data_IF_540120409073
#
_entry.id   IF_540120409073
#
_cell.length_a   1.000
_cell.length_b   1.000
_cell.length_c   1.000
_cell.angle_alpha   90.00
_cell.angle_beta   90.00
_cell.angle_gamma   90.00
#
_symmetry.space_group_name_H-M   'P 1'
#
loop_
_entity.id
_entity.type
_entity.pdbx_description
1 polymer ?
#
# COMPACT_ATOMS: atom_id res chain seq x y z
N UNK A 1 21.25 44.03 5.40
CA UNK A 1 20.94 42.63 4.88
C UNK A 1 20.65 41.66 5.93
N UNK A 2 19.22 41.92 5.55
CA UNK A 2 18.83 40.29 6.58
C UNK A 2 19.09 39.41 6.18
N UNK A 3 20.24 38.15 6.83
CA UNK A 3 20.02 37.22 6.35
C UNK A 3 18.56 36.38 6.33
N UNK A 4 18.08 35.59 5.73
CA UNK A 4 16.92 34.48 5.39
C UNK A 4 17.79 33.38 5.90
N UNK A 5 18.09 33.05 6.84
CA UNK A 5 17.91 31.34 7.03
C UNK A 5 16.58 30.82 7.25
N UNK A 6 16.64 29.98 5.35
CA UNK A 6 15.48 29.11 6.37
C UNK A 6 15.69 28.19 6.76
N UNK A 7 15.39 28.07 7.85
CA UNK A 7 15.41 26.45 8.51
C UNK A 7 14.68 26.04 7.96
N UNK A 8 15.47 25.06 7.00
CA UNK A 8 15.55 23.49 5.84
C UNK A 8 14.99 22.52 7.39
N UNK A 9 13.84 22.50 7.94
CA UNK A 9 13.77 21.77 9.19
C UNK A 9 13.95 20.34 8.27
N UNK A 10 14.54 19.34 8.76
CA UNK A 10 14.77 18.30 8.11
C UNK A 10 13.57 16.99 8.29
N UNK A 11 13.35 16.59 6.81
CA UNK A 11 12.04 15.98 6.58
C UNK A 11 12.15 14.32 8.01
N UNK A 12 11.01 14.30 8.52
CA UNK A 12 10.42 13.50 9.31
C UNK A 12 9.62 12.22 8.95
N UNK A 13 10.07 11.39 8.57
CA UNK A 13 8.62 10.44 8.78
C UNK A 13 7.40 10.16 8.97
N UNK A 14 6.20 10.64 8.88
CA UNK A 14 5.54 10.45 9.23
C UNK A 14 4.40 8.97 9.86
N UNK A 15 4.06 8.38 11.27
CA UNK A 15 3.75 7.49 11.78
C UNK A 15 2.66 6.77 10.66
N UNK A 16 3.20 5.33 10.71
CA UNK A 16 2.04 4.38 9.26
C UNK A 16 0.67 4.75 9.81
N UNK A 17 -0.23 4.51 8.45
CA UNK A 17 -1.10 4.57 9.21
C UNK A 17 -2.22 5.86 9.52
N UNK A 18 -1.81 6.77 10.00
CA UNK A 18 -2.07 8.33 10.69
C UNK A 18 -2.38 8.87 9.30
N UNK A 19 -3.45 9.91 9.66
CA UNK A 19 -4.00 10.74 8.86
C UNK A 19 -3.06 11.65 7.44
N UNK A 20 -1.67 12.18 8.22
CA UNK A 20 -0.41 13.09 8.45
C UNK A 20 0.04 12.01 6.91
N UNK A 21 0.61 10.55 7.34
CA UNK A 21 1.08 9.99 6.69
C UNK A 21 0.41 9.38 5.33
N UNK A 22 -0.91 9.53 5.58
CA UNK A 22 -1.56 9.02 4.23
C UNK A 22 -1.91 10.46 3.32
N UNK A 23 -2.03 11.38 3.80
CA UNK A 23 -2.09 12.77 3.38
C UNK A 23 -1.01 12.92 2.82
N UNK A 24 0.57 13.28 3.29
CA UNK A 24 1.56 13.29 2.62
C UNK A 24 2.13 12.34 1.53
N UNK A 25 1.47 10.64 1.48
CA UNK A 25 1.83 10.19 0.69
C UNK A 25 1.18 10.17 -0.57
N UNK A 26 0.02 10.52 -0.43
CA UNK A 26 -1.08 11.08 -1.24
C UNK A 26 -0.48 11.95 -2.61
N UNK A 27 -0.29 13.32 -1.89
CA UNK A 27 0.46 14.47 -2.07
C UNK A 27 1.59 14.08 -2.83
N UNK A 28 2.95 13.32 -2.07
CA UNK A 28 3.74 13.37 -2.86
C UNK A 28 4.31 12.44 -3.78
N UNK A 29 3.55 11.05 -3.87
CA UNK A 29 4.04 9.56 -4.37
C UNK A 29 2.80 9.51 -5.32
N UNK A 30 2.87 8.49 -5.72
CA UNK A 30 1.59 8.22 -7.05
C UNK A 30 0.26 7.54 -6.48
N UNK A 31 0.29 7.42 -5.07
CA UNK A 31 -0.42 6.85 -4.67
C UNK A 31 -0.49 6.24 -3.16
N UNK A 32 -1.25 5.64 -2.61
CA UNK A 32 -0.81 4.92 -1.14
C UNK A 32 -1.57 3.88 -0.58
N UNK A 33 -1.05 2.93 0.10
CA UNK A 33 -1.94 1.98 0.69
C UNK A 33 -2.22 1.63 1.54
N UNK A 34 -3.23 1.67 2.77
CA UNK A 34 -3.48 1.65 3.82
C UNK A 34 -4.81 0.50 4.60
N UNK A 35 -4.25 0.69 5.90
CA UNK A 35 -5.04 -0.72 6.58
C UNK A 35 -6.47 -0.15 7.07
N UNK A 36 -7.49 -1.14 6.72
CA UNK A 36 -8.81 -0.64 7.39
C UNK A 36 -9.03 -1.97 8.50
N UNK A 37 -9.19 -1.33 9.54
CA UNK A 37 -10.47 -2.20 10.35
C UNK A 37 -11.51 -1.49 10.51
N UNK A 38 -12.64 -2.61 11.57
CA UNK A 38 -14.27 -2.27 11.49
C UNK A 38 -13.89 -1.95 13.67
N UNK A 39 -14.49 -1.14 13.90
CA UNK A 39 -14.97 -0.85 15.49
C UNK A 39 -16.07 -1.86 16.00
N UNK A 40 -15.75 -1.59 17.31
CA UNK A 40 -16.95 -2.31 17.95
C UNK A 40 -18.02 -1.72 17.33
N UNK A 41 -18.67 -0.12 17.50
CA UNK A 41 -19.30 0.31 16.74
C UNK A 41 -19.79 0.63 15.44
N UNK A 42 -19.27 0.03 14.51
CA UNK A 42 -19.17 -0.63 12.82
C UNK A 42 -18.79 0.42 12.16
N UNK A 43 -17.81 1.29 12.60
CA UNK A 43 -17.43 2.29 11.95
C UNK A 43 -16.09 1.98 11.53
N UNK A 44 -15.39 2.74 10.43
CA UNK A 44 -14.07 2.70 9.65
C UNK A 44 -12.90 3.23 10.48
N UNK A 45 -11.83 2.63 11.03
CA UNK A 45 -10.75 2.74 11.67
C UNK A 45 -9.46 2.26 10.51
N UNK A 46 -8.66 3.22 10.68
CA UNK A 46 -6.80 3.04 10.09
C UNK A 46 -6.15 2.44 10.30
N UNK A 47 -5.87 1.08 10.11
CA UNK A 47 -4.71 0.65 11.29
C UNK A 47 -4.12 -0.93 11.22
N UNK A 48 -3.10 -1.13 10.83
CA UNK A 48 -2.54 -2.20 10.44
C UNK A 48 -2.69 -3.54 11.60
N UNK A 49 -2.60 -3.56 12.94
CA UNK A 49 -2.46 -4.88 13.95
C UNK A 49 -3.95 -4.81 14.63
N UNK A 50 -3.87 -6.38 15.68
CA UNK A 50 -5.22 -6.56 15.71
C UNK A 50 -5.47 -5.30 17.58
N UNK A 51 -4.24 -5.77 17.91
CA UNK A 51 -4.05 -4.79 19.24
C UNK A 51 -3.87 -2.89 18.62
N UNK A 52 -4.72 -2.16 19.40
CA UNK A 52 -4.11 -0.62 19.72
C UNK A 52 -2.82 -0.55 19.91
N UNK A 53 -2.41 0.30 19.12
CA UNK A 53 -1.26 0.43 19.52
C UNK A 53 -0.80 1.87 20.25
N UNK A 54 -1.09 1.76 21.78
CA UNK A 54 -1.25 2.19 22.72
C UNK A 54 0.00 1.18 24.02
N UNK A 55 0.50 1.80 24.53
CA UNK A 55 1.43 1.33 25.53
C UNK A 55 0.51 0.59 26.39
N UNK A 56 0.49 -0.28 27.09
CA UNK A 56 0.04 -1.05 28.36
C UNK A 56 -0.55 -0.26 29.39
N UNK A 57 0.73 0.45 30.12
CA UNK A 57 0.36 1.45 31.30
C UNK A 57 -0.90 2.52 30.63
N UNK A 58 -1.09 2.91 29.64
CA UNK A 58 -1.94 3.87 29.09
C UNK A 58 -3.20 3.39 28.37
N UNK A 59 -3.38 2.51 28.78
CA UNK A 59 -4.59 1.69 28.27
C UNK A 59 -6.18 1.75 29.37
N UNK A 60 -5.42 2.26 30.97
CA UNK A 60 -6.41 2.56 31.57
C UNK A 60 -7.64 1.82 31.88
N UNK A 61 -7.60 0.17 31.93
CA UNK A 61 -7.97 -0.60 31.79
C UNK A 61 -9.24 -0.80 31.04
N UNK A 62 -9.01 -0.49 29.62
CA UNK A 62 -9.61 -0.65 28.06
C UNK A 62 -9.01 -1.95 27.36
N UNK A 63 -9.72 -2.56 26.47
CA UNK A 63 -9.56 -3.62 25.74
C UNK A 63 -7.96 -3.23 25.15
N UNK A 64 -7.82 -4.38 24.96
CA UNK A 64 -6.44 -4.47 24.14
C UNK A 64 -6.25 -4.19 22.41
N UNK A 65 -7.38 -4.42 21.88
CA UNK A 65 -7.89 -4.99 20.71
C UNK A 65 -8.87 -3.37 20.04
N UNK A 66 -8.36 -3.29 19.03
CA UNK A 66 -8.01 -2.29 18.02
C UNK A 66 -10.47 -2.46 18.14
N UNK A 67 -10.92 -3.39 17.68
CA UNK A 67 -12.21 -3.83 17.34
C UNK A 67 -13.04 -3.80 18.36
N UNK A 68 -12.68 -3.92 19.74
CA UNK A 68 -13.28 -3.64 21.17
C UNK A 68 -13.72 -2.27 21.35
N UNK A 69 -13.36 -1.42 20.97
CA UNK A 69 -12.78 -0.10 20.68
C UNK A 69 -13.73 0.74 20.02
N UNK A 70 -15.03 1.90 20.85
CA UNK A 70 -15.98 2.76 19.59
C UNK A 70 -14.88 3.70 18.73
N UNK A 71 -14.92 4.75 17.69
CA UNK A 71 -14.40 4.65 16.72
C UNK A 71 -13.84 6.15 17.64
N UNK A 72 -15.28 6.90 18.25
CA UNK A 72 -14.65 8.56 18.85
C UNK A 72 -14.39 8.00 20.00
N UNK A 73 -13.71 6.81 20.68
CA UNK A 73 -12.44 6.91 21.64
C UNK A 73 -11.24 6.70 20.91
N UNK A 74 -11.38 5.86 19.81
CA UNK A 74 -9.44 5.43 19.37
C UNK A 74 -9.51 7.02 18.73
N UNK A 75 -10.53 8.02 18.18
CA UNK A 75 -9.63 9.29 17.94
C UNK A 75 -9.19 9.94 19.05
N UNK A 76 -9.72 10.11 20.18
CA UNK A 76 -9.59 10.91 21.19
C UNK A 76 -8.08 10.29 21.63
N UNK A 77 -7.66 9.30 21.24
CA UNK A 77 -6.11 8.79 21.44
C UNK A 77 -4.98 8.66 20.43
N UNK A 78 -5.61 9.58 19.13
CA UNK A 78 -4.51 9.62 17.87
C UNK A 78 -4.91 8.73 16.71
N UNK A 79 -5.97 7.54 17.01
CA UNK A 79 -5.95 7.15 15.37
C UNK A 79 -6.92 7.71 14.54
N UNK A 80 -6.80 7.59 13.31
CA UNK A 80 -7.76 8.10 12.11
C UNK A 80 -8.88 7.44 11.77
N UNK A 81 -9.77 7.87 11.58
CA UNK A 81 -11.06 7.42 10.77
C UNK A 81 -10.74 7.70 9.88
N UNK A 82 -11.27 6.24 8.95
CA UNK A 82 -11.79 6.73 7.00
C UNK A 82 -12.33 7.88 6.72
N UNK A 83 -13.50 8.19 7.61
CA UNK A 83 -14.57 9.55 7.38
C UNK A 83 -13.54 10.78 7.38
N UNK A 84 -13.02 10.97 8.76
CA UNK A 84 -11.91 11.96 8.60
C UNK A 84 -10.69 11.86 7.52
N UNK A 85 -10.35 11.18 6.69
CA UNK A 85 -9.55 11.10 5.79
C UNK A 85 -10.41 11.81 4.59
N UNK A 86 -11.26 10.81 4.52
CA UNK A 86 -12.34 11.08 3.39
C UNK A 86 -13.33 12.44 3.55
N UNK A 87 -12.90 13.50 4.62
CA UNK A 87 -13.33 14.34 4.73
C UNK A 87 -12.60 15.71 4.31
N UNK A 88 -10.70 15.54 4.28
CA UNK A 88 -10.03 16.03 3.86
C UNK A 88 -9.53 16.12 2.34
N UNK A 89 -9.32 17.29 1.98
CA UNK A 89 -9.08 17.77 0.61
C UNK A 89 -7.93 17.53 0.12
N UNK A 90 -7.27 17.60 0.83
CA UNK A 90 -5.59 17.44 0.63
C UNK A 90 -5.76 15.59 0.38
N UNK A 91 -6.17 15.18 0.97
CA UNK A 91 -6.14 13.49 0.23
C UNK A 91 -7.31 13.77 -0.91
N UNK A 92 -8.21 14.06 -0.78
CA UNK A 92 -9.69 13.44 -1.77
C UNK A 92 -9.20 14.07 -3.50
N UNK A 93 -8.36 15.25 -3.34
CA UNK A 93 -7.94 16.03 -4.58
C UNK A 93 -7.29 15.16 -5.32
N UNK A 94 -6.28 15.01 -5.13
CA UNK A 94 -5.21 14.13 -5.21
C UNK A 94 -6.14 12.72 -5.97
N UNK A 95 -6.42 11.95 -5.15
CA UNK A 95 -7.32 10.80 -5.66
C UNK A 95 -8.29 11.23 -6.90
N UNK A 96 -9.07 12.24 -6.83
CA UNK A 96 -10.37 12.41 -7.66
C UNK A 96 -9.61 12.56 -8.99
N UNK A 97 -8.50 13.77 -8.88
CA UNK A 97 -8.31 14.42 -10.10
C UNK A 97 -6.60 14.12 -10.47
N UNK A 98 -5.62 14.04 -9.96
CA UNK A 98 -4.46 14.04 -10.08
C UNK A 98 -4.20 12.36 -10.58
N UNK A 99 -5.00 11.01 -11.34
CA UNK A 99 -4.65 10.00 -11.26
C UNK A 99 -4.01 8.93 -10.04
N UNK A 100 -4.14 9.44 -9.01
CA UNK A 100 -3.52 8.89 -7.57
C UNK A 100 -4.06 7.52 -7.52
N UNK A 101 -3.76 6.52 -6.64
CA UNK A 101 -4.48 5.53 -6.93
C UNK A 101 -3.80 5.15 -5.13
N UNK A 102 -5.35 4.12 -4.23
CA UNK A 102 -4.96 3.57 -3.22
C UNK A 102 -5.62 1.90 -3.08
N UNK A 103 -4.14 1.83 -2.47
CA UNK A 103 -4.43 0.42 -2.29
C UNK A 103 -5.11 -0.08 -0.78
N UNK A 104 -6.67 -0.68 -0.53
CA UNK A 104 -7.22 -0.55 1.03
C UNK A 104 -7.11 -2.13 1.22
N UNK A 105 -6.20 -2.29 2.10
CA UNK A 105 -6.18 -3.67 2.93
C UNK A 105 -7.02 -3.84 3.90
N UNK A 106 -7.80 -5.31 4.08
CA UNK A 106 -9.04 -5.21 4.42
C UNK A 106 -8.45 -6.21 5.59
N UNK A 107 -7.90 -5.43 7.23
CA UNK A 107 -7.85 -6.32 8.11
C UNK A 107 -8.64 -7.33 8.47
N UNK A 108 -8.00 -8.86 8.66
CA UNK A 108 -9.38 -9.59 9.37
C UNK A 108 -9.13 -9.25 10.70
N UNK A 109 -10.03 -9.78 11.33
CA UNK A 109 -10.30 -9.88 12.99
C UNK A 109 -9.88 -11.29 13.47
N UNK A 110 -9.59 -11.16 14.77
CA UNK A 110 -9.02 -12.08 15.25
C UNK A 110 -10.33 -13.28 15.87
N UNK A 111 -10.42 -14.78 15.92
CA UNK A 111 -11.58 -15.36 15.87
C UNK A 111 -12.25 -15.05 17.33
N UNK A 112 -12.04 -14.30 18.21
CA UNK A 112 -12.54 -13.97 19.74
C UNK A 112 -13.32 -12.52 19.04
N UNK A 113 -13.38 -11.86 18.17
CA UNK A 113 -14.16 -10.84 17.57
C UNK A 113 -15.34 -11.78 16.74
N UNK A 114 -14.86 -12.20 15.61
CA UNK A 114 -15.58 -12.67 14.90
C UNK A 114 -15.73 -14.10 14.48
N UNK A 115 -16.29 -15.36 14.28
CA UNK A 115 -16.13 -16.47 13.63
C UNK A 115 -16.11 -16.37 12.65
N UNK A 116 -17.61 -15.78 11.19
CA UNK A 116 -17.30 -15.71 10.54
C UNK A 116 -16.96 -13.92 10.07
N UNK A 117 -15.23 -13.99 9.91
CA UNK A 117 -14.50 -13.26 9.01
C UNK A 117 -15.10 -12.93 7.75
N UNK A 118 -15.69 -13.52 7.12
CA UNK A 118 -15.97 -12.92 5.22
C UNK A 118 -16.70 -11.93 5.87
N UNK A 119 -17.91 -12.13 6.67
CA UNK A 119 -19.07 -11.28 6.61
C UNK A 119 -18.51 -9.85 7.37
N UNK A 120 -17.15 -10.09 8.32
CA UNK A 120 -17.46 -8.71 8.94
C UNK A 120 -16.10 -7.90 7.79
N UNK A 121 -15.47 -8.97 7.30
CA UNK A 121 -14.88 -8.32 5.96
C UNK A 121 -15.80 -7.61 4.69
N UNK A 122 -16.66 -8.58 4.35
CA UNK A 122 -17.65 -7.53 3.40
C UNK A 122 -18.20 -6.66 4.40
N UNK A 123 -18.47 -6.29 5.28
CA UNK A 123 -19.17 -4.99 5.93
C UNK A 123 -18.35 -3.68 5.75
N UNK A 124 -16.70 -4.18 5.62
CA UNK A 124 -15.69 -3.03 5.94
C UNK A 124 -15.64 -2.68 4.25
N UNK A 125 -15.75 -3.78 3.15
CA UNK A 125 -15.42 -3.40 2.10
C UNK A 125 -17.15 -2.57 1.85
N UNK A 126 -18.19 -2.71 2.19
CA UNK A 126 -19.42 -1.99 2.06
C UNK A 126 -18.85 -0.37 2.15
N UNK A 127 -18.88 -0.45 3.51
CA UNK A 127 -18.71 0.95 4.08
C UNK A 127 -17.54 1.72 3.23
N UNK A 128 -16.46 1.27 2.99
CA UNK A 128 -15.37 1.75 2.48
C UNK A 128 -15.79 2.12 1.34
N UNK A 129 -16.60 1.15 0.07
CA UNK A 129 -16.88 1.42 -0.73
C UNK A 129 -18.18 2.66 -1.59
N UNK A 130 -19.07 2.39 -0.27
CA UNK A 130 -19.83 3.45 0.06
C UNK A 130 -19.28 5.39 -0.24
N UNK A 131 -17.77 4.79 0.87
CA UNK A 131 -17.51 7.00 0.97
C UNK A 131 -17.16 6.88 -0.38
N UNK A 132 -15.98 5.58 -1.07
CA UNK A 132 -15.17 5.72 -2.31
C UNK A 132 -16.05 6.10 -3.33
N UNK A 133 -17.54 5.58 -3.41
CA UNK A 133 -18.54 5.65 -4.55
C UNK A 133 -18.75 6.89 -4.65
N UNK A 134 -19.23 7.77 -3.29
CA UNK A 134 -19.91 8.81 -3.13
C UNK A 134 -18.97 9.91 -2.94
N UNK A 135 -17.07 9.74 -3.00
CA UNK A 135 -16.62 10.83 -3.31
C UNK A 135 -16.38 10.69 -4.92
N UNK A 136 -16.41 9.74 -6.21
CA UNK A 136 -16.78 9.68 -6.84
C UNK A 136 -15.24 9.30 -7.62
N UNK A 137 -14.51 8.80 -6.86
CA UNK A 137 -13.41 7.98 -7.00
C UNK A 137 -13.36 7.26 -8.29
N UNK A 138 -12.63 7.10 -9.37
CA UNK A 138 -12.55 6.31 -10.27
C UNK A 138 -12.57 5.11 -10.27
N UNK A 139 -12.99 4.02 -11.14
CA UNK A 139 -13.21 2.81 -10.69
C UNK A 139 -11.47 2.23 -10.49
N UNK A 140 -11.05 2.56 -11.47
CA UNK A 140 -9.52 2.06 -11.98
C UNK A 140 -8.51 3.08 -10.40
N UNK A 141 -8.89 3.64 -9.52
CA UNK A 141 -8.32 4.44 -8.91
C UNK A 141 -8.45 3.61 -7.49
N UNK A 142 -9.08 2.65 -7.02
CA UNK A 142 -9.21 1.80 -5.74
C UNK A 142 -8.95 0.65 -5.75
N UNK A 143 -8.30 -0.57 -5.07
CA UNK A 143 -8.23 -1.58 -5.02
C UNK A 143 -8.57 -2.24 -3.66
N UNK A 144 -9.66 -2.89 -3.08
CA UNK A 144 -9.54 -4.04 -2.21
C UNK A 144 -8.92 -4.82 -2.33
N UNK A 145 -7.88 -5.13 -1.11
CA UNK A 145 -6.70 -6.68 -1.33
C UNK A 145 -7.06 -7.26 0.11
N UNK A 146 -6.52 -7.93 0.33
CA UNK A 146 -6.61 -8.90 2.06
C UNK A 146 -6.17 -10.13 2.15
N UNK A 147 -5.46 -10.84 3.03
CA UNK A 147 -4.67 -11.89 2.79
C UNK A 147 -5.82 -13.00 2.88
N UNK A 148 -6.80 -13.15 2.12
CA UNK A 148 -8.01 -13.93 2.64
C UNK A 148 -8.37 -14.87 1.17
N UNK A 149 -8.51 -16.21 1.83
CA UNK A 149 -8.89 -16.76 0.22
C UNK A 149 -10.35 -16.31 -0.35
N UNK A 150 -11.48 -16.32 0.43
CA UNK A 150 -12.68 -15.94 -0.61
C UNK A 150 -13.28 -14.96 -0.47
N UNK A 151 -12.18 -13.79 -1.18
CA UNK A 151 -12.74 -12.23 -1.32
C UNK A 151 -13.53 -12.64 -2.11
N UNK A 152 -13.96 -12.94 -3.61
CA UNK A 152 -14.80 -12.98 -4.04
C UNK A 152 -16.25 -12.98 -3.32
N UNK A 153 -16.31 -13.37 -2.37
CA UNK A 153 -17.39 -13.92 -1.60
C UNK A 153 -17.25 -12.17 -0.58
N UNK A 154 -16.73 -12.32 -0.11
CA UNK A 154 -16.12 -10.63 0.47
C UNK A 154 -17.13 -9.79 -0.22
N UNK A 155 -16.38 -9.34 -1.73
CA UNK A 155 -17.06 -8.16 -2.90
C UNK A 155 -18.64 -8.66 -3.33
N UNK A 156 -19.02 -10.01 -3.06
CA UNK A 156 -20.37 -10.39 -3.38
C UNK A 156 -21.47 -9.95 -2.10
N UNK A 157 -21.22 -10.34 -1.35
CA UNK A 157 -21.36 -10.06 0.21
C UNK A 157 -21.94 -8.70 0.27
N UNK A 158 -20.64 -7.86 -0.06
CA UNK A 158 -20.38 -6.36 0.50
C UNK A 158 -21.37 -5.25 -0.34
N UNK A 159 -21.72 -6.03 -1.45
CA UNK A 159 -22.46 -5.17 -2.89
C UNK A 159 -21.73 -4.43 -3.89
N UNK A 160 -20.43 -4.08 -3.36
CA UNK A 160 -19.55 -3.51 -4.53
C UNK A 160 -19.33 -4.40 -5.46
N UNK A 161 -19.09 -3.36 -6.51
CA UNK A 161 -18.36 -3.41 -8.09
C UNK A 161 -16.90 -2.91 -7.92
N UNK A 162 -16.45 -2.29 -6.89
CA UNK A 162 -15.09 -1.84 -6.67
C UNK A 162 -14.09 -3.77 -7.07
N UNK A 163 -12.61 -3.31 -7.51
CA UNK A 163 -11.93 -4.18 -8.04
C UNK A 163 -11.10 -4.47 -6.74
N UNK A 164 -10.65 -5.95 -6.78
CA UNK A 164 -9.94 -6.70 -5.76
C UNK A 164 -8.99 -7.38 -6.10
N UNK A 165 -7.84 -7.79 -4.80
CA UNK A 165 -6.73 -8.38 -5.44
C UNK A 165 -6.69 -9.09 -4.36
N UNK A 166 -5.98 -10.97 -4.35
CA UNK A 166 -5.83 -11.53 -3.47
C UNK A 166 -4.34 -11.20 -2.85
N UNK A 167 -4.10 -11.08 -1.55
CA UNK A 167 -2.82 -11.00 -0.95
C UNK A 167 -2.25 -12.61 -0.54
N UNK A 168 -1.20 -12.98 -1.12
CA UNK A 168 -0.67 -14.42 -1.04
C UNK A 168 0.94 -14.17 -0.46
N UNK A 169 1.26 -15.23 0.16
CA UNK A 169 0.51 -16.63 0.47
C UNK A 169 -0.56 -16.00 1.81
N UNK A 170 -1.76 -16.80 2.21
CA UNK A 170 -2.76 -16.41 3.63
C UNK A 170 -2.27 -16.49 4.35
N UNK A 171 -1.65 -15.71 5.05
CA UNK A 171 -1.12 -15.78 6.73
C UNK A 171 -2.25 -16.17 7.69
N UNK A 172 -1.75 -17.27 8.92
CA UNK A 172 -2.71 -17.48 9.59
C UNK A 172 -3.21 -15.72 10.35
N UNK A 173 -4.50 -16.13 11.14
CA UNK A 173 -5.20 -15.13 12.33
C UNK A 173 -4.30 -15.05 13.32
N UNK A 174 -3.96 -16.48 14.04
CA UNK A 174 -3.38 -16.19 14.93
C UNK A 174 -1.55 -16.96 15.14
N UNK A 175 -0.90 -16.82 16.86
CA UNK A 175 0.33 -17.53 16.31
C UNK A 175 1.08 -16.40 16.31
N UNK A 176 2.56 -16.63 16.73
CA UNK A 176 3.74 -15.82 16.32
C UNK A 176 4.33 -15.70 14.79
N UNK A 177 4.78 -14.54 14.76
CA UNK A 177 5.46 -13.91 13.59
C UNK A 177 6.17 -15.30 12.51
N UNK A 178 6.89 -15.87 13.64
CA UNK A 178 7.63 -17.06 12.84
C UNK A 178 6.45 -18.35 12.46
N UNK A 179 5.95 -18.53 13.52
CA UNK A 179 4.95 -19.62 12.94
C UNK A 179 4.31 -19.24 11.81
N UNK A 180 3.53 -17.84 11.66
CA UNK A 180 2.64 -17.74 10.32
C UNK A 180 2.86 -17.68 9.54
N UNK A 181 4.50 -17.22 9.32
CA UNK A 181 5.59 -17.42 7.90
C UNK A 181 5.48 -19.02 7.87
N UNK A 182 5.83 -19.64 8.62
CA UNK A 182 6.17 -21.61 8.38
C UNK A 182 4.84 -21.90 7.85
N UNK A 183 3.69 -21.60 8.45
CA UNK A 183 2.51 -22.49 8.18
C UNK A 183 1.91 -21.94 6.66
N UNK A 184 2.74 -20.87 6.25
CA UNK A 184 2.24 -20.06 4.75
C UNK A 184 3.35 -20.64 3.35
N UNK A 185 4.42 -21.40 4.37
CA UNK A 185 5.57 -21.74 3.26
C UNK A 185 5.06 -22.59 2.29
N UNK A 186 4.30 -23.87 2.82
CA UNK A 186 3.31 -24.13 1.86
C UNK A 186 2.68 -24.09 0.37
N UNK A 187 2.15 -22.65 1.07
CA UNK A 187 1.68 -21.63 -0.28
C UNK A 187 2.61 -21.03 -1.43
N UNK A 188 3.56 -20.41 -0.35
CA UNK A 188 4.32 -19.68 -0.99
C UNK A 188 5.31 -20.63 -2.02
N UNK A 189 5.67 -21.72 -1.64
CA UNK A 189 6.42 -22.83 -2.74
C UNK A 189 5.86 -22.73 -3.75
N UNK A 190 4.74 -23.02 -3.46
CA UNK A 190 3.45 -23.55 -4.64
C UNK A 190 3.16 -22.44 -5.97
N UNK A 191 3.49 -21.20 -5.39
CA UNK A 191 3.25 -20.73 -6.21
C UNK A 191 4.63 -19.50 -6.65
N UNK A 192 4.87 -20.37 -7.43
CA UNK A 192 6.12 -19.41 -8.09
C UNK A 192 5.47 -17.97 -9.07
N UNK A 193 6.28 -17.31 -9.23
CA UNK A 193 6.03 -15.58 -9.85
C UNK A 193 4.87 -15.54 -10.83
N UNK A 194 5.07 -16.73 -11.80
CA UNK A 194 3.89 -17.04 -13.24
C UNK A 194 2.61 -17.63 -12.60
N UNK A 195 2.58 -18.79 -11.67
CA UNK A 195 1.45 -18.84 -11.59
C UNK A 195 0.80 -18.26 -10.02
N UNK A 196 1.12 -17.27 -9.28
CA UNK A 196 0.47 -16.24 -8.74
C UNK A 196 0.03 -15.11 -9.51
N UNK A 197 0.40 -14.68 -10.75
CA UNK A 197 0.27 -14.24 -11.82
C UNK A 197 -1.14 -14.49 -12.57
N UNK A 198 -0.95 -15.53 -13.18
CA UNK A 198 -1.99 -16.31 -13.63
C UNK A 198 -3.28 -16.27 -12.34
N UNK A 199 -2.67 -16.53 -11.40
CA UNK A 199 -4.08 -16.81 -10.37
C UNK A 199 -4.45 -15.47 -10.36
N UNK A 200 -4.40 -14.25 -10.17
CA UNK A 200 -4.88 -13.09 -10.18
C UNK A 200 -5.84 -12.79 -11.68
N UNK A 201 -5.16 -13.10 -12.54
CA UNK A 201 -5.39 -12.83 -14.19
C UNK A 201 -6.90 -13.54 -13.77
N UNK A 202 -6.88 -14.71 -13.48
CA UNK A 202 -7.63 -16.01 -13.57
C UNK A 202 -9.19 -15.62 -12.34
N UNK A 203 -8.85 -14.70 -11.46
CA UNK A 203 -9.72 -14.06 -10.37
C UNK A 203 -10.28 -12.76 -11.10
N UNK A 204 -9.87 -11.98 -12.11
CA UNK A 204 -10.08 -10.97 -12.51
C UNK A 204 -9.54 -9.69 -11.86
N UNK A 205 -8.64 -9.62 -10.73
CA UNK A 205 -7.77 -9.00 -10.59
C UNK A 205 -7.31 -7.76 -11.11
N UNK A 206 -7.51 -6.12 -10.87
CA UNK A 206 -6.56 -5.44 -11.66
C UNK A 206 -5.10 -5.52 -11.60
N UNK A 207 -4.61 -6.38 -10.53
CA UNK A 207 -2.83 -6.07 -10.22
C UNK A 207 -2.99 -7.28 -9.28
N UNK A 208 -1.45 -7.69 -9.29
CA UNK A 208 -0.98 -8.54 -8.58
C UNK A 208 -0.20 -8.27 -7.46
N UNK A 209 -0.22 -7.97 -6.36
CA UNK A 209 0.54 -7.74 -5.17
C UNK A 209 1.19 -8.67 -5.07
N UNK A 210 2.41 -8.63 -4.61
CA UNK A 210 3.41 -9.44 -4.95
C UNK A 210 4.45 -9.26 -3.62
N UNK A 211 4.94 -10.17 -3.29
CA UNK A 211 5.97 -9.94 -1.89
C UNK A 211 7.65 -9.94 -2.49
N UNK A 212 8.60 -9.07 -2.09
CA UNK A 212 9.92 -8.78 -2.92
C UNK A 212 10.42 -10.33 -2.47
N UNK A 213 10.46 -10.88 -1.67
CA UNK A 213 10.66 -12.22 -1.35
C UNK A 213 10.71 -13.15 -2.43
N UNK A 214 10.15 -12.78 -3.79
CA UNK A 214 10.55 -13.30 -5.33
C UNK A 214 11.68 -12.44 -5.81
N UNK A 215 12.32 -11.91 -5.64
CA UNK A 215 13.13 -10.78 -6.36
C UNK A 215 14.41 -10.97 -5.15
N UNK A 216 14.47 -10.98 -4.07
CA UNK A 216 15.86 -10.89 -2.90
C UNK A 216 16.05 -12.10 -2.70
N UNK A 217 16.97 -12.40 -2.13
CA UNK A 217 17.83 -13.28 -1.30
C UNK A 217 17.79 -14.71 -1.93
N UNK A 218 17.54 -15.93 -0.99
CA UNK A 218 17.81 -17.08 -1.43
C UNK A 218 15.95 -17.53 -2.00
N UNK A 219 15.43 -16.96 -1.44
CA UNK A 219 13.58 -17.31 -1.40
C UNK A 219 13.19 -17.25 -2.40
N UNK A 220 13.48 -16.47 -3.56
CA UNK A 220 13.37 -16.37 -4.79
C UNK A 220 13.60 -18.41 -5.39
N UNK A 221 14.93 -19.02 -5.01
CA UNK A 221 14.87 -20.32 -5.90
C UNK A 221 13.93 -21.33 -4.98
N UNK A 222 12.95 -21.03 -3.93
CA UNK A 222 12.57 -22.53 -3.39
C UNK A 222 11.31 -22.81 -3.83
N UNK A 223 10.78 -21.88 -4.89
CA UNK A 223 9.07 -21.88 -6.01
C UNK A 223 8.96 -23.07 -6.51
N UNK A 224 8.10 -23.66 -6.59
CA UNK A 224 8.12 -24.49 -7.69
C UNK A 224 7.62 -24.25 -8.56
N UNK A 225 8.44 -23.76 -9.99
CA UNK A 225 9.04 -23.28 -11.51
C UNK A 225 10.29 -22.55 -11.54
N UNK A 226 10.30 -21.66 -12.54
CA UNK A 226 11.46 -21.12 -12.81
C UNK A 226 11.37 -19.64 -11.92
N UNK A 227 12.64 -19.15 -11.70
CA UNK A 227 12.79 -18.11 -10.87
C UNK A 227 12.83 -17.11 -11.35
N UNK A 228 12.51 -15.75 -11.59
CA UNK A 228 12.58 -14.43 -12.25
C UNK A 228 13.65 -13.49 -11.14
N UNK A 229 14.30 -12.15 -12.04
CA UNK A 229 14.84 -11.52 -11.23
C UNK A 229 15.09 -10.35 -11.92
N UNK A 230 15.51 -9.56 -11.46
CA UNK A 230 16.00 -8.17 -12.20
C UNK A 230 16.76 -7.58 -13.66
N UNK A 231 18.01 -8.65 -13.48
CA UNK A 231 18.62 -8.54 -14.52
C UNK A 231 18.85 -9.93 -15.45
N UNK A 232 19.59 -9.70 -16.87
CA UNK A 232 20.11 -10.57 -17.65
C UNK A 232 19.08 -11.32 -18.09
N UNK A 233 18.92 -12.67 -18.10
CA UNK A 233 17.67 -13.66 -18.38
C UNK A 233 16.90 -14.04 -18.15
N UNK A 234 17.34 -13.45 -16.13
CA UNK A 234 15.76 -13.58 -15.63
C UNK A 234 14.84 -12.56 -15.36
N UNK A 235 15.36 -11.41 -16.28
CA UNK A 235 14.60 -10.06 -16.33
C UNK A 235 13.79 -10.27 -17.74
N UNK A 236 14.33 -10.86 -18.66
CA UNK A 236 13.52 -11.17 -20.08
C UNK A 236 12.46 -11.90 -20.11
N UNK A 237 12.59 -13.24 -18.65
CA UNK A 237 11.93 -13.81 -18.15
C UNK A 237 10.78 -13.12 -17.57
N UNK A 238 11.07 -12.49 -16.51
CA UNK A 238 10.24 -11.67 -16.01
C UNK A 238 9.32 -10.81 -16.79
N UNK A 239 9.81 -10.07 -17.98
CA UNK A 239 9.30 -9.48 -18.77
C UNK A 239 8.06 -10.28 -19.57
N UNK A 240 8.57 -11.40 -20.18
CA UNK A 240 8.14 -12.12 -20.87
C UNK A 240 6.62 -12.97 -20.17
N UNK A 241 6.79 -12.69 -18.94
CA UNK A 241 5.75 -13.44 -17.88
C UNK A 241 4.40 -12.39 -18.06
N UNK A 242 4.81 -11.17 -17.33
CA UNK A 242 4.61 -9.40 -16.92
C UNK A 242 3.46 -9.64 -17.85
N UNK A 243 4.00 -9.05 -19.04
CA UNK A 243 3.34 -8.89 -20.18
C UNK A 243 2.66 -7.45 -19.77
N UNK A 244 1.55 -7.15 -20.27
CA UNK A 244 1.14 -5.93 -19.58
C UNK A 244 0.20 -5.50 -18.29
N UNK A 245 0.24 -7.02 -17.55
CA UNK A 245 -0.35 -7.50 -16.10
C UNK A 245 0.08 -6.27 -15.16
N UNK A 246 -0.22 -5.37 -14.42
CA UNK A 246 0.17 -4.66 -13.23
C UNK A 246 0.44 -5.45 -12.23
N UNK A 247 1.89 -5.37 -11.40
CA UNK A 247 2.33 -5.79 -10.45
C UNK A 247 3.00 -5.07 -9.46
N UNK A 248 2.62 -5.41 -8.46
CA UNK A 248 3.39 -4.38 -7.30
C UNK A 248 3.44 -4.48 -6.47
N UNK A 249 5.27 -4.51 -5.88
CA UNK A 249 6.10 -5.48 -5.34
C UNK A 249 6.36 -4.53 -3.99
N UNK A 250 6.17 -5.52 -2.96
CA UNK A 250 6.07 -4.48 -1.48
C UNK A 250 7.01 -5.97 -0.49
N UNK A 251 7.88 -5.19 0.66
CA UNK A 251 7.92 -3.80 0.60
C UNK A 251 8.90 -3.45 -0.61
N UNK A 252 9.19 -2.52 -1.44
CA UNK A 252 10.13 -1.77 -1.62
C UNK A 252 11.36 -1.35 -1.12
N UNK A 253 12.76 -1.69 -1.09
CA UNK A 253 13.45 -1.55 -0.78
C UNK A 253 14.17 -1.00 -1.33
N UNK A 254 14.92 0.27 -0.88
CA UNK A 254 15.21 1.53 -1.87
C UNK A 254 16.91 1.06 -2.51
N UNK A 255 17.70 0.50 -2.09
CA UNK A 255 18.08 -0.99 -2.59
C UNK A 255 17.84 -1.60 -4.25
N UNK A 256 16.49 -1.86 -4.44
CA UNK A 256 16.25 -2.57 -5.43
C UNK A 256 15.22 -1.49 -6.30
N UNK A 257 14.82 0.06 -6.10
CA UNK A 257 13.65 0.51 -6.54
C UNK A 257 13.89 0.78 -7.98
N UNK A 258 15.40 1.31 -8.37
CA UNK A 258 15.82 1.62 -9.80
C UNK A 258 15.61 0.04 -11.07
N UNK A 259 16.21 -0.94 -10.38
CA UNK A 259 15.82 -2.36 -10.59
C UNK A 259 14.77 -2.88 -10.87
N UNK A 260 13.46 -2.49 -9.67
CA UNK A 260 12.19 -2.39 -9.97
C UNK A 260 11.17 -1.95 -10.78
N UNK A 261 11.62 -0.57 -10.94
CA UNK A 261 10.58 0.33 -11.97
C UNK A 261 10.85 0.51 -13.02
N UNK A 262 12.24 -0.22 -13.59
CA UNK A 262 13.12 -0.63 -15.08
C UNK A 262 12.36 -1.58 -15.43
N UNK A 263 11.89 -2.54 -14.20
CA UNK A 263 11.73 -3.94 -14.96
C UNK A 263 10.12 -3.54 -14.93
N UNK A 264 9.11 -2.65 -15.32
CA UNK A 264 7.78 -2.43 -15.33
C UNK A 264 7.19 -3.36 -14.14
N UNK A 265 8.08 -2.71 -12.70
CA UNK A 265 7.00 -3.46 -11.58
C UNK A 265 6.40 -1.92 -10.97
N UNK A 266 5.29 -1.98 -10.14
CA UNK A 266 4.96 -0.78 -8.93
C UNK A 266 5.71 -1.29 -8.26
N UNK A 267 6.23 -0.20 -7.29
CA UNK A 267 6.08 -0.60 -5.95
C UNK A 267 5.51 -0.02 -4.26
N UNK A 268 5.52 -0.71 -3.59
CA UNK A 268 4.89 -0.26 -2.50
C UNK A 268 6.18 0.46 -1.15
N UNK A 269 6.29 1.53 -1.28
CA UNK A 269 7.74 1.81 -0.32
C UNK A 269 7.61 1.82 1.24
N UNK A 270 8.27 1.48 2.31
CA UNK A 270 8.03 1.96 3.54
C UNK A 270 9.09 2.96 3.80
N UNK A 271 9.90 3.86 2.60
CA UNK A 271 10.54 4.57 2.72
C UNK A 271 10.38 6.24 1.77
N UNK A 272 9.23 6.91 2.49
CA UNK A 272 8.97 7.85 1.73
C UNK A 272 10.42 9.42 2.15
N UNK A 273 11.23 9.62 2.60
CA UNK A 273 11.99 10.79 1.89
C UNK A 273 12.34 11.12 0.44
N UNK A 274 11.88 12.32 0.24
CA UNK A 274 11.79 12.40 -1.13
C UNK A 274 13.80 12.94 -0.98
N UNK A 275 14.33 13.17 -0.48
CA UNK A 275 15.35 13.68 -0.52
C UNK A 275 16.93 12.38 -0.59
N UNK A 276 16.34 11.38 -0.25
CA UNK A 276 17.06 9.85 -0.33
C UNK A 276 17.77 10.31 -1.19
N UNK A 277 19.44 9.91 -1.31
CA UNK A 277 20.13 9.52 -2.32
C UNK A 277 19.93 7.69 -2.40
N UNK A 278 19.68 6.98 -2.91
CA UNK A 278 19.30 6.08 -3.11
C UNK A 278 21.53 5.01 -3.31
N UNK A 279 20.69 3.94 -3.05
CA UNK A 279 22.37 2.91 -2.76
C UNK A 279 23.00 2.77 -3.64
N UNK A 280 22.34 3.07 -4.99
CA UNK A 280 22.99 3.20 -6.47
C UNK A 280 23.91 4.74 -6.81
N UNK A 281 23.44 6.12 -5.74
CA UNK A 281 24.11 7.04 -6.25
C UNK A 281 22.87 8.19 -6.92
N UNK A 282 22.21 7.55 -7.24
CA UNK A 282 21.26 8.07 -8.16
C UNK A 282 19.84 8.71 -6.65
N UNK A 283 19.56 9.93 -7.39
CA UNK A 283 18.22 10.82 -6.91
C UNK A 283 17.26 10.20 -6.99
N UNK A 284 16.12 10.27 -6.34
CA UNK A 284 14.54 9.39 -6.24
C UNK A 284 13.70 10.15 -6.76
N UNK A 285 12.80 9.43 -7.53
CA UNK A 285 11.37 9.94 -8.32
C UNK A 285 10.52 9.29 -8.04
N UNK A 286 9.37 10.69 -6.94
CA UNK A 286 8.37 9.27 -6.18
C UNK A 286 7.08 9.78 -6.90
N UNK A 287 6.82 9.91 -8.58
CA UNK A 287 6.25 10.21 -9.09
C UNK A 287 6.44 9.25 -10.53
N UNK A 288 6.57 8.49 -10.87
CA UNK A 288 7.16 8.02 -12.19
C UNK A 288 5.73 7.73 -12.90
N UNK A 289 4.10 7.44 -12.45
CA UNK A 289 3.09 7.76 -13.41
C UNK A 289 2.78 8.94 -13.66
N UNK A 290 2.34 9.61 -12.32
CA UNK A 290 1.52 11.14 -12.36
C UNK A 290 2.76 11.93 -12.32
N UNK A 291 3.86 12.23 -12.64
CA UNK A 291 4.61 12.74 -13.17
C UNK A 291 5.74 12.10 -13.78
N UNK A 292 6.02 11.66 -15.25
CA UNK A 292 6.46 10.59 -16.01
C UNK A 292 7.46 11.50 -16.55
N UNK A 293 8.93 10.83 -16.18
CA UNK A 293 9.98 11.37 -16.99
C UNK A 293 10.37 10.85 -18.03
N UNK A 294 11.15 12.34 -18.83
CA UNK A 294 11.68 11.71 -20.12
C UNK A 294 13.04 10.61 -19.78
N UNK A 295 13.31 9.92 -20.73
CA UNK A 295 14.80 8.84 -20.87
C UNK A 295 15.80 9.60 -20.03
N UNK A 296 15.75 11.09 -21.04
CA UNK A 296 17.07 11.40 -20.24
C UNK A 296 17.00 12.18 -18.93
N UNK A 297 15.35 12.40 -18.42
CA UNK A 297 15.77 13.07 -17.27
C UNK A 297 15.90 11.94 -16.21
N UNK A 298 15.69 10.73 -16.65
CA UNK A 298 14.96 9.41 -16.05
C UNK A 298 17.04 8.66 -15.47
N UNK A 299 18.19 9.44 -17.07
CA UNK A 299 19.40 8.98 -16.76
C UNK A 299 19.84 10.15 -16.08
N UNK A 300 19.48 11.13 -16.15
CA UNK A 300 19.72 12.29 -15.55
C UNK A 300 19.95 11.94 -13.28
N UNK A 301 19.19 11.22 -13.28
CA UNK A 301 18.95 11.06 -11.87
C UNK A 301 19.96 10.02 -11.58
N UNK A 302 20.34 9.47 -12.20
CA UNK A 302 21.52 8.69 -11.81
C UNK A 302 23.30 9.62 -11.80
N UNK A 303 23.23 10.52 -12.53
CA UNK A 303 24.18 11.54 -12.48
C UNK A 303 23.70 12.52 -10.95
N UNK A 304 23.09 12.80 -10.31
CA UNK A 304 22.16 13.09 -9.13
C UNK A 304 21.46 14.76 -9.63
N UNK A 305 20.64 14.72 -10.85
CA UNK A 305 20.31 15.96 -11.52
C UNK A 305 18.91 15.40 -11.36
N UNK A 306 17.73 16.39 -10.90
CA UNK A 306 16.99 16.36 -10.62
C UNK A 306 15.76 17.42 -11.24
N UNK A 307 14.96 16.82 -12.40
CA UNK A 307 14.16 17.77 -12.94
C UNK A 307 13.27 18.52 -11.91
N UNK A 308 12.75 19.71 -12.53
CA UNK A 308 12.54 20.89 -11.96
C UNK A 308 10.99 21.16 -12.33
N UNK A 309 10.89 20.95 -13.41
CA UNK A 309 9.93 21.20 -14.89
C UNK A 309 9.37 20.14 -15.19
N UNK A 310 8.35 18.92 -14.17
CA UNK A 310 7.85 17.71 -14.92
C UNK A 310 6.28 18.45 -14.87
N UNK A 311 6.02 18.58 -15.94
CA UNK A 311 4.19 18.66 -16.14
C UNK A 311 3.65 17.68 -15.29
N UNK A 312 2.54 17.72 -14.27
CA UNK A 312 1.62 16.44 -13.67
C UNK A 312 0.64 15.88 -14.58
N UNK A 313 0.35 14.63 -14.93
CA UNK A 313 -0.49 13.77 -15.64
C UNK A 313 -1.46 14.55 -15.66
N UNK A 314 -2.33 15.15 -15.32
CA UNK A 314 -3.51 15.90 -14.89
C UNK A 314 -3.50 17.05 -16.00
N UNK A 315 -2.62 17.63 -16.35
CA UNK A 315 -2.53 18.73 -16.32
C UNK A 315 -2.47 18.72 -18.57
N UNK A 316 -2.03 17.32 -18.56
CA UNK A 316 -1.28 17.60 -19.86
C UNK A 316 -2.33 16.19 -20.52
N UNK A 317 -3.10 15.59 -20.14
CA UNK A 317 -3.99 14.33 -20.40
C UNK A 317 -5.20 14.43 -19.51
N UNK A 318 -6.57 14.75 -20.53
CA UNK A 318 -7.70 14.26 -20.01
C UNK A 318 -7.96 12.55 -19.45
N UNK A 319 -6.96 11.84 -19.89
CA UNK A 319 -7.18 10.45 -19.03
C UNK A 319 -6.53 10.02 -18.05
N UNK A 320 -7.49 9.28 -17.43
CA UNK A 320 -7.13 8.78 -16.18
C UNK A 320 -6.04 7.69 -16.11
N UNK A 321 -5.16 7.79 -15.25
CA UNK A 321 -4.10 6.57 -15.41
C UNK A 321 -4.93 5.36 -14.25
N UNK A 322 -5.06 4.25 -14.31
CA UNK A 322 -5.57 3.21 -13.65
C UNK A 322 -3.79 2.49 -13.36
N UNK A 323 -4.68 0.94 -12.97
CA UNK A 323 -3.39 0.51 -12.09
C UNK A 323 -2.05 -0.12 -13.04
N UNK A 324 -2.46 0.29 -14.50
CA UNK A 324 -1.20 -0.35 -15.80
C UNK A 324 0.20 0.61 -15.61
N UNK A 325 -0.28 1.49 -15.20
CA UNK A 325 0.88 2.52 -14.86
C UNK A 325 1.94 2.22 -13.98
N UNK A 326 3.08 1.91 -14.56
CA UNK A 326 4.10 1.99 -13.24
C UNK A 326 4.39 2.83 -12.42
N UNK A 327 4.11 2.55 -11.00
CA UNK A 327 3.91 3.57 -9.97
C UNK A 327 4.85 3.54 -8.53
N UNK A 328 5.41 4.26 -8.04
CA UNK A 328 5.78 4.55 -6.59
C UNK A 328 4.82 4.89 -5.40
N UNK A 329 4.52 4.32 -4.74
CA UNK A 329 3.02 4.32 -3.83
C UNK A 329 3.75 4.24 -2.48
N UNK A 330 2.73 4.98 -1.48
CA UNK A 330 3.61 4.86 -0.09
C UNK A 330 2.60 3.60 0.63
N UNK A 331 3.34 3.13 1.27
CA UNK A 331 3.14 1.53 2.36
C UNK A 331 2.87 2.12 3.51
N UNK A 332 1.32 1.81 4.02
CA UNK A 332 0.50 2.11 5.12
C UNK A 332 1.25 4.14 5.46
N UNK A 333 0.87 4.60 4.40
CA UNK A 333 1.01 5.97 3.88
C UNK A 333 2.58 6.02 4.01
N UNK A 334 3.42 6.11 4.93
CA UNK A 334 4.69 6.74 4.43
C UNK A 334 5.94 5.77 4.84
N UNK A 335 5.52 4.67 5.24
CA UNK A 335 6.04 3.03 5.70
C UNK A 335 5.84 3.08 7.16
N UNK A 336 6.73 2.14 7.76
CA UNK A 336 6.16 1.42 9.09
C UNK A 336 6.98 1.98 10.55
N UNK A 337 6.56 3.34 10.44
CA UNK A 337 6.89 3.79 11.25
C UNK A 337 5.71 3.80 12.52
N UNK A 338 6.15 4.09 13.98
CA UNK A 338 5.43 2.98 15.01
C UNK A 338 4.42 4.31 15.33
N UNK A 339 2.65 3.56 15.51
CA UNK A 339 1.74 4.43 16.07
C UNK A 339 1.48 4.51 17.71
N UNK A 340 0.54 5.35 18.27
CA UNK A 340 1.13 6.37 18.59
C UNK A 340 1.67 5.97 20.00
N UNK A 341 3.24 6.73 20.15
CA UNK A 341 4.04 6.71 21.50
C UNK A 341 3.46 8.00 21.93
N UNK A 342 2.28 8.41 22.31
CA UNK A 342 1.31 9.96 22.72
C UNK A 342 1.70 10.74 22.65
N UNK A 343 0.75 11.84 21.21
CA UNK A 343 0.73 12.97 20.96
C UNK A 343 0.06 13.69 22.69
N UNK A 344 0.80 13.66 23.61
CA UNK A 344 -0.35 14.70 24.40
C UNK A 344 -0.65 15.86 23.77
N UNK A 345 -2.29 16.28 24.04
CA UNK A 345 -2.59 17.47 24.22
C UNK A 345 -1.68 18.48 24.49
#
# INVERSE_FOLDING_TARGET
>A
MKSFYANTMEWKQPPENTHASLVEAMQSMDGVEFDLRLTADDQLVVHHDHEVSIPEQYLDGRPKLVEEWDLADLEKVGFCSFEKLMSDRDWLTPWQEHSKVACLEIKRCLPQIEKDVTRRMSRIMQLASEMVDEAGIHHEAAVFYAFHKPMEKVAKLSGSSRPWSRLLPVVPRTGSHNGKRLRALPQFITHSFNRLLKKQQNSGAPMMPCAVDYFEGFKRFIHLGMPVGLKGRQLKRLQKILGNFPVYVWPGHPYMERDLLEAGLSILTDFADPEMVLPCGSKRWMRPATMPLSNEQWQGLARGIVPEDVAPWHEISDKQLGWKAVRMIGHRGCGKTVRPVIQSI
#
